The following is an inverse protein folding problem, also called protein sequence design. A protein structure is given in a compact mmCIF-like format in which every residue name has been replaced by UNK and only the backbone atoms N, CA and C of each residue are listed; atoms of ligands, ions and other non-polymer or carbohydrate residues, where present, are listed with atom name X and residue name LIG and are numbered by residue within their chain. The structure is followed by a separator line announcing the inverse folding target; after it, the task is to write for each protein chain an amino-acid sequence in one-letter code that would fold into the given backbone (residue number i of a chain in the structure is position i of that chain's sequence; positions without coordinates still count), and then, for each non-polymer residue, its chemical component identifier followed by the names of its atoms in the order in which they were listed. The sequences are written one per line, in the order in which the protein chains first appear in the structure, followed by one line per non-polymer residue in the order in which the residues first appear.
data_IF_016729904069
#
_entry.id   IF_016729904069
#
_cell.length_a   1.000
_cell.length_b   1.000
_cell.length_c   1.000
_cell.angle_alpha   90.00
_cell.angle_beta   90.00
_cell.angle_gamma   90.00
#
_symmetry.space_group_name_H-M   'P 1'
#
loop_
_entity.id
_entity.type
_entity.pdbx_description
1 polymer ?
#
# COMPACT_ATOMS: atom_id res chain seq x y z
N UNK A 1 11.83 -1.66 10.95
CA UNK A 1 12.35 -0.41 10.85
C UNK A 1 11.98 0.18 9.31
N UNK A 2 10.99 1.19 9.88
CA UNK A 2 11.11 2.12 9.03
C UNK A 2 12.27 2.37 7.70
N UNK A 3 12.34 2.03 7.16
CA UNK A 3 13.52 2.81 6.56
C UNK A 3 13.74 4.06 6.27
N UNK A 4 14.62 5.09 6.90
CA UNK A 4 14.70 6.09 6.97
C UNK A 4 15.20 7.02 5.74
N UNK A 5 15.83 6.28 4.92
CA UNK A 5 15.78 6.71 3.74
C UNK A 5 15.40 7.11 2.63
N UNK A 6 13.72 6.51 2.58
CA UNK A 6 12.81 6.99 1.50
C UNK A 6 12.19 8.33 1.90
N UNK A 7 11.82 9.04 0.62
CA UNK A 7 10.95 10.18 0.76
C UNK A 7 9.23 9.46 1.07
N UNK A 8 8.63 9.97 2.11
CA UNK A 8 7.11 9.47 2.92
C UNK A 8 6.47 10.09 1.32
N UNK A 9 6.70 10.86 1.07
CA UNK A 9 5.94 11.58 -0.33
C UNK A 9 6.38 10.89 -1.68
N UNK A 10 7.47 10.05 -2.27
CA UNK A 10 7.76 8.71 -2.99
C UNK A 10 6.47 8.23 -3.51
N UNK A 11 6.07 7.82 -2.37
CA UNK A 11 5.05 6.26 -3.11
C UNK A 11 3.72 7.05 -3.26
N UNK A 12 3.59 8.39 -2.49
CA UNK A 12 1.94 9.06 -2.23
C UNK A 12 2.00 9.49 -3.91
N UNK A 13 3.09 10.09 -4.50
CA UNK A 13 3.38 10.70 -5.63
C UNK A 13 3.30 9.86 -7.12
N UNK A 14 3.76 8.81 -6.49
CA UNK A 14 4.60 7.39 -7.79
C UNK A 14 3.00 7.23 -8.12
N UNK A 15 1.85 6.69 -6.92
CA UNK A 15 0.21 6.36 -7.02
C UNK A 15 -0.24 7.24 -8.13
N UNK A 16 -0.44 8.71 -7.70
CA UNK A 16 -0.91 10.11 -8.55
C UNK A 16 -0.58 10.05 -9.54
N UNK A 17 0.34 9.62 -9.96
CA UNK A 17 0.88 9.63 -11.42
C UNK A 17 1.16 8.45 -12.24
N UNK A 18 0.89 7.14 -11.68
CA UNK A 18 0.56 5.96 -12.30
C UNK A 18 -1.17 5.55 -12.31
N UNK A 19 -1.80 6.06 -10.98
CA UNK A 19 -3.15 5.85 -11.14
C UNK A 19 -3.18 4.35 -10.14
N UNK A 20 -4.54 4.55 -9.24
CA UNK A 20 -4.36 3.69 -8.74
C UNK A 20 -5.26 2.18 -9.02
N UNK A 21 -5.26 2.30 -9.88
CA UNK A 21 -6.16 0.89 -10.75
C UNK A 21 -4.86 0.34 -11.37
N UNK A 22 -3.34 0.72 -11.18
CA UNK A 22 -2.40 0.21 -12.04
C UNK A 22 -1.12 -0.29 -10.56
N UNK A 23 -2.08 0.10 -9.69
CA UNK A 23 -0.96 -0.21 -8.34
C UNK A 23 -1.65 -0.80 -7.45
N UNK A 24 -0.72 -2.24 -6.59
CA UNK A 24 -0.95 -3.21 -5.70
C UNK A 24 -0.51 -3.05 -4.36
N UNK A 25 -1.10 -2.96 -3.44
CA UNK A 25 -0.59 -2.99 -1.83
C UNK A 25 0.27 -4.49 -1.58
N UNK A 26 0.98 -4.28 -1.16
CA UNK A 26 1.77 -5.48 -0.12
C UNK A 26 3.08 -5.16 0.95
N UNK A 27 2.65 -5.62 1.75
CA UNK A 27 3.58 -4.87 3.35
C UNK A 27 4.75 -5.62 3.03
N UNK A 28 5.11 -6.23 2.74
CA UNK A 28 6.60 -6.92 2.95
C UNK A 28 6.88 -7.36 4.37
N UNK A 29 6.13 -7.49 5.18
CA UNK A 29 6.46 -7.25 6.35
C UNK A 29 5.93 -8.90 7.32
N UNK A 30 6.55 -9.25 8.44
CA UNK A 30 6.06 -11.08 8.82
C UNK A 30 7.01 -11.63 8.59
N UNK A 31 8.64 -11.08 8.25
CA UNK A 31 9.76 -11.79 8.65
C UNK A 31 9.99 -11.43 9.85
N UNK A 32 11.25 -12.16 10.29
CA UNK A 32 11.91 -12.73 11.80
C UNK A 32 12.19 -11.63 12.66
N UNK A 33 12.58 -10.19 11.79
CA UNK A 33 13.04 -9.34 12.52
C UNK A 33 12.17 -8.02 11.87
N UNK A 34 10.92 -8.38 11.40
CA UNK A 34 10.30 -7.19 10.86
C UNK A 34 8.73 -7.21 11.54
N UNK A 35 8.09 -6.38 12.01
CA UNK A 35 6.70 -6.03 11.95
C UNK A 35 5.93 -7.14 11.72
N UNK A 36 4.92 -8.05 12.49
CA UNK A 36 4.02 -8.35 11.94
C UNK A 36 2.88 -8.19 10.37
N UNK A 37 2.80 -9.33 9.88
CA UNK A 37 2.71 -8.81 8.52
C UNK A 37 0.97 -7.83 8.37
N UNK A 38 0.19 -7.65 9.83
CA UNK A 38 -1.64 -7.23 9.68
C UNK A 38 -0.57 -5.83 10.20
N UNK A 39 0.03 -5.67 11.31
CA UNK A 39 0.34 -4.47 11.82
C UNK A 39 0.89 -3.54 10.86
N UNK A 40 1.85 -4.03 10.10
CA UNK A 40 2.91 -3.33 9.03
C UNK A 40 1.49 -2.74 8.05
N UNK A 41 0.62 -3.73 7.66
CA UNK A 41 -0.57 -3.28 6.59
C UNK A 41 -1.25 -1.61 7.31
N UNK A 42 -1.69 -2.30 8.36
CA UNK A 42 -2.62 -1.08 9.28
C UNK A 42 -1.77 0.07 9.34
N UNK A 43 -0.50 0.22 9.48
CA UNK A 43 0.07 1.76 9.44
C UNK A 43 0.31 2.29 8.22
N UNK A 44 0.52 1.01 7.33
CA UNK A 44 1.08 1.63 5.95
C UNK A 44 -0.36 2.53 5.32
N UNK A 45 -1.38 1.70 5.10
CA UNK A 45 -2.77 2.22 4.58
C UNK A 45 -2.86 3.62 5.45
N UNK A 46 -2.67 3.66 6.98
CA UNK A 46 -2.90 4.62 7.55
C UNK A 46 -2.49 5.87 7.49
N UNK A 47 -1.07 5.90 7.09
CA UNK A 47 -0.39 6.35 6.09
C UNK A 47 -0.47 6.97 4.72
N UNK A 48 -1.32 6.35 3.90
CA UNK A 48 -1.92 7.03 2.41
C UNK A 48 -2.65 7.51 2.62
N UNK A 49 -3.44 6.95 3.61
CA UNK A 49 -4.96 8.13 4.17
C UNK A 49 -4.81 9.56 4.58
N UNK A 50 -3.37 9.76 5.32
CA UNK A 50 -3.00 10.59 6.22
C UNK A 50 -2.65 11.42 4.72
N UNK A 51 -1.54 10.63 3.89
CA UNK A 51 -1.60 11.94 2.73
C UNK A 51 -2.06 11.72 1.63
N UNK A 52 -3.27 11.88 1.65
CA UNK A 52 -4.39 12.06 0.54
C UNK A 52 -4.65 10.90 -0.24
N UNK A 53 -4.44 10.02 -0.13
CA UNK A 53 -4.74 8.73 -1.30
C UNK A 53 -5.95 8.46 -0.33
N UNK A 54 -7.58 8.36 -1.12
CA UNK A 54 -8.96 8.07 -0.38
C UNK A 54 -8.82 7.17 -0.09
N UNK A 55 -9.86 6.25 0.58
CA UNK A 55 -10.26 5.25 0.85
C UNK A 55 -10.93 4.26 -0.01
N UNK A 56 -11.17 4.46 -1.45
CA UNK A 56 -11.60 3.94 -2.67
C UNK A 56 -10.57 3.58 -3.27
N UNK A 57 -9.40 4.53 -3.64
CA UNK A 57 -8.06 4.20 -3.98
C UNK A 57 -7.45 3.26 -2.86
N UNK A 58 -7.25 3.45 -2.07
CA UNK A 58 -6.84 2.04 -0.82
C UNK A 58 -7.35 0.48 -1.30
N UNK A 59 -8.71 0.63 -1.51
CA UNK A 59 -9.65 -0.48 -1.68
C UNK A 59 -9.51 -1.43 -2.97
N UNK A 60 -9.72 -0.11 -3.86
CA UNK A 60 -8.67 -0.99 -5.55
C UNK A 60 -7.58 -1.19 -5.47
N UNK A 61 -6.84 -0.43 -4.52
CA UNK A 61 -5.10 -1.01 -4.88
C UNK A 61 -5.03 -2.08 -3.99
N UNK A 62 -6.04 -2.84 -2.73
CA UNK A 62 -5.30 -3.26 -1.84
C UNK A 62 -6.17 -5.16 -2.04
N UNK A 63 -7.08 -4.66 -2.72
CA UNK A 63 -8.20 -5.82 -2.42
C UNK A 63 -8.73 -5.66 -4.40
N UNK A 64 -9.18 -5.15 -5.20
CA UNK A 64 -9.75 -5.12 -6.59
C UNK A 64 -8.86 -5.62 -7.38
N UNK A 65 -7.63 -4.82 -7.34
CA UNK A 65 -6.54 -5.17 -8.70
C UNK A 65 -6.21 -6.30 -8.61
N UNK A 66 -5.53 -6.77 -6.97
CA UNK A 66 -4.81 -8.04 -6.91
C UNK A 66 -5.95 -9.34 -7.50
N UNK A 67 -7.33 -9.41 -6.96
CA UNK A 67 -8.04 -10.29 -6.86
C UNK A 67 -8.67 -10.40 -8.76
N UNK A 68 -8.61 -9.29 -9.53
CA UNK A 68 -8.74 -9.11 -10.66
C UNK A 68 -7.32 -9.57 -11.63
N UNK A 69 -6.34 -9.72 -10.96
CA UNK A 69 -5.03 -10.00 -11.61
C UNK A 69 -4.85 -11.53 -11.73
N UNK A 70 -5.19 -12.12 -10.16
CA UNK A 70 -5.26 -13.23 -9.88
C UNK A 70 -6.85 -14.90 -10.22
N UNK A 71 -7.48 -13.55 -11.14
CA UNK A 71 -8.54 -14.17 -11.02
C UNK A 71 -9.39 -14.88 -10.15
N UNK A 72 -9.71 -14.14 -9.04
CA UNK A 72 -10.05 -14.63 -7.98
C UNK A 72 -11.43 -13.07 -7.62
N UNK A 73 -12.06 -12.39 -9.13
CA UNK A 73 -13.31 -11.66 -9.07
C UNK A 73 -14.73 -12.27 -9.22
#
# INVERSE_FOLDING_TARGET
LYQPVADPMETVKTIKEIGADRCIIGSDFGQVLHMDSIDGMRVFIRALLAFGISEKEVKVMLQDNPAKRMYLD
#
